data_IF_642789950290
#
_entry.id   IF_642789950290
#
_cell.length_a   1.000
_cell.length_b   1.000
_cell.length_c   1.000
_cell.angle_alpha   90.00
_cell.angle_beta   90.00
_cell.angle_gamma   90.00
#
_symmetry.space_group_name_H-M   'P 1'
#
loop_
_entity.id
_entity.type
_entity.pdbx_description
1 polymer ?
#
# COMPACT_ATOMS: atom_id res chain seq x y z
N UNK A 1 29.11 -29.40 -18.68
CA UNK A 1 28.75 -30.68 -19.17
C UNK A 1 27.24 -30.34 -19.61
N UNK A 2 26.99 -29.92 -20.92
CA UNK A 2 26.87 -29.76 -21.93
C UNK A 2 26.23 -30.84 -22.91
N UNK A 3 24.74 -30.87 -23.11
CA UNK A 3 24.66 -31.73 -24.74
C UNK A 3 23.07 -30.60 -24.99
N UNK A 4 23.28 -29.58 -25.79
CA UNK A 4 23.15 -29.81 -27.58
C UNK A 4 22.03 -30.52 -28.12
N UNK A 5 20.95 -29.57 -28.52
CA UNK A 5 20.19 -30.12 -29.82
C UNK A 5 19.46 -29.00 -30.60
N UNK A 6 19.88 -28.69 -31.49
CA UNK A 6 19.92 -27.58 -32.67
C UNK A 6 19.44 -28.16 -33.95
N UNK A 7 18.47 -27.55 -35.01
CA UNK A 7 18.61 -27.75 -36.27
C UNK A 7 18.37 -26.02 -36.75
N UNK A 8 19.29 -26.29 -38.07
CA UNK A 8 18.76 -25.20 -38.78
C UNK A 8 18.83 -25.04 -40.45
N UNK A 9 18.75 -24.80 -41.45
CA UNK A 9 18.82 -23.18 -41.42
C UNK A 9 17.70 -22.79 -42.81
N UNK A 10 17.56 -21.84 -42.75
CA UNK A 10 17.31 -20.79 -44.09
C UNK A 10 17.83 -19.54 -44.57
N UNK A 11 18.16 -20.10 -45.94
CA UNK A 11 19.46 -18.72 -46.96
C UNK A 11 17.96 -17.54 -47.45
N UNK A 12 19.12 -16.63 -47.61
CA UNK A 12 18.20 -15.52 -48.29
C UNK A 12 19.32 -14.46 -48.41
N UNK A 13 19.99 -14.04 -49.11
CA UNK A 13 20.57 -13.16 -50.37
C UNK A 13 20.85 -11.74 -49.33
N UNK A 14 22.18 -11.64 -49.71
CA UNK A 14 22.70 -9.87 -49.77
C UNK A 14 22.41 -8.96 -50.97
N UNK A 15 22.33 -7.76 -50.96
CA UNK A 15 22.61 -6.97 -51.58
C UNK A 15 23.98 -6.41 -52.39
N UNK A 16 24.00 -6.30 -53.41
CA UNK A 16 25.44 -6.46 -54.03
C UNK A 16 25.93 -4.41 -54.03
N UNK A 17 27.36 -4.26 -53.41
CA UNK A 17 27.69 -2.97 -53.20
C UNK A 17 28.48 -2.73 -55.15
N UNK A 18 27.70 -1.58 -55.78
CA UNK A 18 28.19 -0.97 -56.29
C UNK A 18 29.36 0.29 -56.36
N UNK A 19 30.45 0.19 -56.86
CA UNK A 19 31.45 0.78 -56.63
C UNK A 19 31.53 2.08 -57.33
N UNK A 20 32.01 3.23 -56.67
CA UNK A 20 32.17 4.46 -57.22
C UNK A 20 33.47 4.47 -56.48
N UNK A 21 34.14 4.45 -57.58
CA UNK A 21 36.11 5.24 -57.83
C UNK A 21 35.93 6.74 -57.71
N UNK A 22 36.28 6.81 -56.03
CA UNK A 22 36.43 8.62 -55.78
C UNK A 22 38.01 8.64 -56.30
N UNK A 23 38.15 9.87 -56.87
CA UNK A 23 40.20 10.10 -57.28
C UNK A 23 40.29 10.48 -56.14
N UNK A 24 41.19 10.48 -55.32
CA UNK A 24 41.78 10.89 -54.43
C UNK A 24 43.15 12.09 -55.02
N UNK A 25 43.05 13.31 -55.04
CA UNK A 25 44.11 13.94 -55.26
C UNK A 25 45.20 14.17 -54.00
N UNK A 26 46.45 14.73 -54.42
CA UNK A 26 47.42 14.38 -53.38
C UNK A 26 46.89 15.16 -52.21
N UNK A 27 47.01 14.51 -50.69
CA UNK A 27 47.02 15.18 -49.56
C UNK A 27 47.96 15.78 -49.02
N UNK A 28 47.53 17.17 -49.04
CA UNK A 28 48.43 18.27 -48.18
C UNK A 28 48.65 18.09 -47.10
N UNK A 29 50.06 17.62 -46.62
CA UNK A 29 50.45 17.61 -45.38
C UNK A 29 50.89 18.99 -44.75
N UNK A 30 49.96 19.82 -44.32
CA UNK A 30 50.43 20.82 -43.39
C UNK A 30 49.55 21.67 -42.72
N UNK A 31 49.25 20.95 -41.93
CA UNK A 31 47.91 21.68 -40.73
C UNK A 31 48.03 21.31 -39.20
N UNK A 32 49.21 21.36 -38.64
CA UNK A 32 49.25 21.50 -36.91
C UNK A 32 48.06 22.51 -36.39
N UNK A 33 46.76 21.50 -36.61
CA UNK A 33 45.79 22.44 -35.50
C UNK A 33 46.36 22.72 -33.88
N UNK A 34 47.07 23.95 -33.52
CA UNK A 34 47.49 23.99 -32.27
C UNK A 34 46.02 24.23 -31.31
N UNK A 35 45.69 23.86 -30.98
CA UNK A 35 44.11 23.35 -29.90
C UNK A 35 44.83 25.03 -29.15
N UNK A 36 44.06 25.56 -29.36
CA UNK A 36 43.58 27.17 -28.53
C UNK A 36 43.41 27.04 -27.72
N UNK A 37 43.43 27.29 -26.81
CA UNK A 37 43.10 27.29 -25.12
C UNK A 37 41.44 28.10 -24.85
N UNK A 38 40.40 27.13 -25.40
CA UNK A 38 39.10 28.42 -25.01
C UNK A 38 38.82 28.85 -23.58
N UNK A 39 39.47 30.27 -24.17
CA UNK A 39 39.17 30.69 -22.81
C UNK A 39 37.91 31.29 -22.55
N UNK A 40 37.28 30.77 -21.55
CA UNK A 40 35.95 31.31 -21.16
C UNK A 40 35.77 32.66 -20.55
N UNK A 41 35.02 33.62 -20.70
CA UNK A 41 34.96 35.09 -19.82
C UNK A 41 34.60 35.07 -18.58
N UNK A 42 35.96 35.63 -18.15
CA UNK A 42 35.49 35.45 -16.29
C UNK A 42 34.33 35.97 -16.03
N UNK A 43 32.99 36.63 -16.46
CA UNK A 43 31.58 36.69 -16.03
C UNK A 43 31.49 35.12 -16.10
N UNK A 44 31.43 34.28 -17.05
CA UNK A 44 30.95 33.25 -17.34
C UNK A 44 31.73 32.35 -16.49
N UNK A 45 32.36 32.17 -15.88
CA UNK A 45 32.98 31.24 -14.49
C UNK A 45 32.84 31.93 -12.97
N UNK A 46 32.45 33.27 -13.07
CA UNK A 46 31.89 33.91 -12.17
C UNK A 46 30.35 33.62 -12.17
N UNK A 47 29.50 32.97 -13.23
CA UNK A 47 27.96 32.97 -13.24
C UNK A 47 27.96 31.86 -12.66
N UNK A 48 28.78 30.59 -13.05
CA UNK A 48 28.78 29.24 -12.93
C UNK A 48 29.27 28.60 -11.50
N UNK A 49 30.01 29.74 -10.76
CA UNK A 49 30.61 29.61 -9.61
C UNK A 49 29.04 30.15 -8.18
N UNK A 50 28.72 31.02 -9.02
CA UNK A 50 27.28 32.03 -8.07
C UNK A 50 26.34 30.67 -8.37
N UNK A 51 25.96 30.16 -9.30
CA UNK A 51 25.32 28.94 -9.52
C UNK A 51 25.47 27.24 -8.32
N UNK A 52 26.95 26.90 -8.17
CA UNK A 52 27.10 26.04 -6.93
C UNK A 52 27.12 25.70 -6.02
N UNK A 53 26.57 26.93 -5.15
CA UNK A 53 25.68 26.93 -3.61
C UNK A 53 24.54 26.47 -3.95
N UNK A 54 23.65 26.65 -5.08
CA UNK A 54 22.54 26.25 -5.10
C UNK A 54 22.33 24.91 -5.24
N UNK A 55 22.95 24.19 -5.70
CA UNK A 55 23.38 22.43 -6.14
C UNK A 55 23.15 21.76 -4.80
N UNK A 56 23.78 22.22 -3.37
CA UNK A 56 23.69 22.03 -2.18
C UNK A 56 22.49 21.97 -1.17
N UNK A 57 21.40 22.86 -1.98
CA UNK A 57 19.78 22.64 -1.22
C UNK A 57 19.06 21.50 -1.14
N UNK A 58 19.41 20.48 -1.52
CA UNK A 58 18.90 19.52 -1.39
C UNK A 58 19.64 18.65 0.13
N UNK A 59 19.08 18.13 0.75
CA UNK A 59 19.41 17.88 2.41
C UNK A 59 19.88 16.58 1.61
N UNK A 60 21.10 16.07 2.53
CA UNK A 60 21.61 15.09 2.11
C UNK A 60 20.78 13.81 2.75
N UNK A 61 20.31 14.18 4.00
CA UNK A 61 18.84 13.67 4.43
C UNK A 61 17.79 13.12 3.48
N UNK A 62 17.20 13.83 2.85
CA UNK A 62 16.01 14.50 1.85
C UNK A 62 16.47 12.97 0.74
N UNK A 63 17.72 13.22 0.73
CA UNK A 63 18.10 11.86 -0.65
C UNK A 63 18.33 10.79 -0.36
N UNK A 64 19.21 10.14 0.68
CA UNK A 64 19.12 8.98 1.90
C UNK A 64 17.21 8.41 1.89
N UNK A 65 16.65 9.55 2.63
CA UNK A 65 15.09 8.74 2.65
C UNK A 65 13.90 8.49 1.71
N UNK A 66 14.49 9.05 0.38
CA UNK A 66 14.12 8.76 -1.11
C UNK A 66 14.59 7.64 -1.45
N UNK A 67 15.99 7.35 -1.46
CA UNK A 67 16.66 6.17 -1.69
C UNK A 67 16.62 5.44 -1.30
N UNK A 68 15.84 4.85 0.01
CA UNK A 68 15.33 3.92 1.13
C UNK A 68 14.08 3.51 1.03
N UNK A 69 12.96 4.05 0.30
CA UNK A 69 11.71 3.55 -0.34
C UNK A 69 11.94 1.92 -1.01
N UNK A 70 12.49 1.87 -1.55
CA UNK A 70 12.77 0.92 -2.18
C UNK A 70 13.63 -0.51 -1.91
N UNK A 71 14.61 -0.10 -0.05
CA UNK A 71 14.55 -0.85 0.69
C UNK A 71 13.18 -1.34 1.48
N UNK A 72 13.05 -0.44 1.78
CA UNK A 72 10.88 -0.23 2.54
C UNK A 72 9.97 -1.23 1.88
N UNK A 73 9.87 -0.87 0.44
CA UNK A 73 9.17 -2.37 -0.38
C UNK A 73 9.86 -3.49 -0.38
N UNK A 74 10.96 -4.03 -0.48
CA UNK A 74 11.94 -4.95 -0.22
C UNK A 74 11.71 -5.86 1.13
N UNK A 75 11.13 -5.00 2.70
CA UNK A 75 11.12 -5.32 3.69
C UNK A 75 9.72 -5.40 4.13
N UNK A 76 8.82 -4.47 3.06
CA UNK A 76 7.21 -5.13 3.60
C UNK A 76 7.03 -6.25 2.66
N UNK A 77 7.96 -6.04 1.01
CA UNK A 77 7.48 -8.00 0.63
C UNK A 77 8.16 -8.91 1.41
N UNK A 78 9.36 -8.82 2.08
CA UNK A 78 9.76 -9.89 3.26
C UNK A 78 8.46 -10.32 4.21
N UNK A 79 8.30 -8.54 4.99
CA UNK A 79 7.50 -9.06 5.98
C UNK A 79 5.91 -9.60 5.73
N UNK A 80 5.46 -9.49 4.57
CA UNK A 80 4.40 -10.27 4.30
C UNK A 80 4.31 -11.90 3.51
N UNK A 81 6.05 -12.00 3.76
CA UNK A 81 6.33 -13.35 3.52
C UNK A 81 6.63 -14.53 4.90
N UNK A 82 6.74 -13.09 5.97
CA UNK A 82 6.59 -14.13 7.27
C UNK A 82 5.78 -15.02 7.73
N UNK A 83 5.97 -16.05 8.40
CA UNK A 83 5.00 -16.97 8.72
C UNK A 83 5.27 -17.17 10.33
N UNK A 84 6.44 -16.54 11.33
CA UNK A 84 6.65 -16.55 12.60
C UNK A 84 5.89 -15.71 12.98
N UNK A 85 4.88 -15.63 13.63
CA UNK A 85 4.36 -14.63 14.14
C UNK A 85 5.40 -13.86 15.28
N UNK A 86 5.98 -14.57 15.96
CA UNK A 86 6.55 -14.04 17.41
C UNK A 86 7.56 -13.18 16.82
N UNK A 87 7.83 -13.77 15.33
CA UNK A 87 9.08 -12.48 14.76
C UNK A 87 8.86 -11.75 14.04
N UNK A 88 7.98 -11.99 13.94
CA UNK A 88 6.81 -10.68 12.86
C UNK A 88 6.58 -9.79 14.19
N UNK A 89 6.14 -10.02 15.44
CA UNK A 89 5.66 -9.19 16.27
C UNK A 89 6.79 -8.66 16.86
N UNK A 90 7.88 -8.94 17.20
CA UNK A 90 8.59 -8.70 17.38
C UNK A 90 10.21 -7.67 16.27
N UNK A 91 9.86 -7.78 15.31
CA UNK A 91 10.43 -6.86 14.05
C UNK A 91 9.68 -5.45 13.94
N UNK A 92 8.17 -5.53 13.65
CA UNK A 92 7.37 -4.67 13.26
C UNK A 92 7.73 -3.15 13.89
N UNK A 93 7.77 -3.30 14.96
CA UNK A 93 7.75 -2.04 15.93
C UNK A 93 9.13 -1.58 16.00
N UNK A 94 10.36 -1.81 15.64
CA UNK A 94 11.74 -1.50 14.84
C UNK A 94 11.22 -0.74 13.21
N UNK A 95 11.09 -1.78 12.52
CA UNK A 95 10.75 -1.15 11.01
C UNK A 95 9.85 -0.17 10.94
N UNK A 96 9.03 0.12 11.68
CA UNK A 96 7.64 1.43 11.94
C UNK A 96 8.92 2.81 12.92
N UNK A 97 9.43 2.43 13.50
CA UNK A 97 10.47 3.58 14.05
C UNK A 97 11.25 3.78 13.03
N UNK A 98 12.10 2.75 12.31
CA UNK A 98 13.19 3.17 11.02
C UNK A 98 12.31 4.09 9.63
N UNK A 99 10.94 3.75 9.45
CA UNK A 99 10.26 4.81 8.81
C UNK A 99 9.51 5.93 9.28
N UNK A 100 9.58 6.25 10.48
CA UNK A 100 9.26 7.32 11.04
C UNK A 100 10.85 8.29 11.17
N UNK A 101 11.78 8.01 11.15
CA UNK A 101 12.94 8.24 11.54
C UNK A 101 13.12 8.87 9.94
N UNK A 102 13.10 7.87 8.86
CA UNK A 102 12.90 8.69 7.33
C UNK A 102 12.30 9.77 7.37
N UNK A 103 10.58 8.82 7.47
CA UNK A 103 9.82 10.62 7.71
C UNK A 103 10.15 11.73 7.97
N UNK A 104 11.46 11.92 9.27
CA UNK A 104 11.81 13.36 9.81
C UNK A 104 12.69 13.90 8.84
N UNK A 105 13.64 13.08 8.00
CA UNK A 105 14.23 13.60 7.02
C UNK A 105 13.45 13.86 5.96
N UNK A 106 12.46 13.34 5.08
CA UNK A 106 11.38 13.86 4.53
C UNK A 106 10.08 13.74 4.17
N UNK A 107 10.05 14.72 5.57
CA UNK A 107 8.23 14.84 5.79
C UNK A 107 7.17 14.56 4.71
N UNK A 108 7.18 15.76 3.94
CA UNK A 108 6.33 15.79 2.79
C UNK A 108 6.40 13.96 1.99
N UNK A 109 7.18 12.68 1.96
CA UNK A 109 7.48 12.06 1.26
C UNK A 109 5.97 11.02 1.66
N UNK A 110 5.28 10.88 0.44
CA UNK A 110 4.19 10.40 0.21
C UNK A 110 3.89 9.01 0.27
N UNK A 111 5.15 8.37 -0.27
CA UNK A 111 5.23 6.85 0.09
C UNK A 111 5.81 6.54 1.49
N UNK A 112 6.52 7.01 1.77
CA UNK A 112 6.98 7.36 3.71
C UNK A 112 5.66 7.26 4.75
N UNK A 113 5.09 7.83 3.78
CA UNK A 113 3.85 8.44 5.02
C UNK A 113 3.01 7.38 4.67
N UNK A 114 2.58 6.54 3.62
CA UNK A 114 1.80 5.67 3.21
C UNK A 114 2.31 4.07 3.90
N UNK A 115 3.58 4.09 3.91
CA UNK A 115 4.20 2.91 4.46
C UNK A 115 3.94 3.18 5.83
N UNK A 116 4.06 4.38 6.30
CA UNK A 116 3.67 4.20 8.05
C UNK A 116 2.33 4.21 8.36
N UNK A 117 1.09 4.37 7.63
CA UNK A 117 0.26 4.30 7.55
C UNK A 117 -0.66 2.47 7.71
N UNK A 118 -0.06 1.67 6.95
CA UNK A 118 0.01 0.63 6.41
C UNK A 118 0.83 0.06 7.46
N UNK A 119 1.52 0.36 8.04
CA UNK A 119 2.80 -0.50 8.79
C UNK A 119 2.10 -0.66 10.34
N UNK A 120 1.43 0.81 11.01
CA UNK A 120 0.79 1.01 11.96
C UNK A 120 -0.62 0.11 11.62
N UNK A 121 -1.23 0.28 10.97
CA UNK A 121 -2.66 -0.63 10.61
C UNK A 121 -2.28 -2.04 10.79
N UNK A 122 -1.28 -2.75 10.38
CA UNK A 122 -1.00 -4.02 10.12
C UNK A 122 -0.35 -4.73 11.61
N UNK A 123 0.59 -3.92 12.28
CA UNK A 123 0.94 -4.07 13.47
C UNK A 123 -0.41 -4.08 14.88
N UNK A 124 -1.15 -2.86 14.61
CA UNK A 124 -2.17 -2.62 14.98
C UNK A 124 -3.25 -4.09 15.23
N UNK A 125 -3.45 -4.06 14.32
CA UNK A 125 -4.77 -5.22 13.60
C UNK A 125 -4.00 -6.75 13.76
N UNK A 126 -2.87 -6.99 13.79
CA UNK A 126 -1.90 -8.22 13.60
C UNK A 126 -1.74 -8.61 15.23
N UNK A 127 -1.38 -7.36 16.19
CA UNK A 127 -0.89 -8.09 17.56
C UNK A 127 -1.48 -7.43 18.78
N UNK A 128 -1.68 -6.25 18.13
CA UNK A 128 -2.12 -5.45 19.91
C UNK A 128 -4.22 -5.45 19.67
N UNK A 129 -4.63 -5.53 18.86
CA UNK A 129 -6.36 -4.92 19.16
C UNK A 129 -6.59 -5.85 19.74
N UNK A 130 -6.61 -7.19 19.62
CA UNK A 130 -7.64 -8.22 20.48
C UNK A 130 -7.21 -8.35 21.99
N UNK A 131 -5.70 -7.82 22.31
CA UNK A 131 -5.22 -8.43 23.92
C UNK A 131 -5.45 -6.44 24.52
N UNK A 132 -5.18 -5.33 23.87
CA UNK A 132 -5.25 -4.36 24.07
C UNK A 132 -6.01 -3.56 23.27
N UNK A 133 -7.24 -3.31 23.26
CA UNK A 133 -8.10 -2.45 22.27
C UNK A 133 -7.72 -0.46 22.44
N UNK A 134 -7.80 -0.25 23.52
CA UNK A 134 -7.32 0.91 23.72
C UNK A 134 -5.66 1.33 23.63
N UNK A 135 -4.80 0.84 23.28
CA UNK A 135 -3.63 0.68 22.77
C UNK A 135 -3.49 0.69 21.05
N UNK A 136 -4.04 -0.20 20.58
CA UNK A 136 -4.33 -0.26 19.33
C UNK A 136 -5.29 1.05 18.81
N UNK A 137 -6.37 1.26 19.28
CA UNK A 137 -7.16 3.05 18.91
C UNK A 137 -5.96 3.86 18.51
N UNK A 138 -5.17 3.97 19.77
CA UNK A 138 -4.02 4.76 19.64
C UNK A 138 -2.78 4.58 18.43
N UNK A 139 -2.50 3.99 18.15
CA UNK A 139 -1.81 2.91 16.78
C UNK A 139 -2.71 3.29 15.45
N UNK A 140 -3.92 3.27 15.66
CA UNK A 140 -4.61 3.74 14.38
C UNK A 140 -4.61 5.16 13.95
N UNK A 141 -4.39 5.65 15.01
CA UNK A 141 -4.81 7.24 15.53
C UNK A 141 -3.76 7.89 14.78
N UNK A 142 -2.11 7.25 15.37
CA UNK A 142 -1.01 7.21 14.39
C UNK A 142 -0.89 6.91 13.00
N UNK A 143 -1.27 6.25 12.57
CA UNK A 143 -1.57 5.61 10.98
C UNK A 143 -2.40 6.38 10.35
N UNK A 144 -3.32 6.66 10.39
CA UNK A 144 -4.79 7.95 10.41
C UNK A 144 -3.93 9.07 10.09
N UNK A 145 -3.03 9.80 11.11
CA UNK A 145 -2.12 11.09 10.79
C UNK A 145 -1.33 11.11 9.97
N UNK A 146 -0.65 9.89 10.10
CA UNK A 146 0.37 9.67 8.45
C UNK A 146 -0.22 9.31 7.26
N UNK A 147 -1.58 8.34 7.44
CA UNK A 147 -2.29 8.88 5.73
C UNK A 147 -2.86 9.67 5.43
N UNK A 148 -3.34 10.62 6.77
CA UNK A 148 -4.03 12.08 5.72
C UNK A 148 -2.77 12.92 5.61
N UNK A 149 -1.71 13.23 5.80
CA UNK A 149 -0.24 13.68 5.45
C UNK A 149 0.08 13.34 4.06
N UNK A 150 -0.19 12.22 3.95
CA UNK A 150 0.38 11.50 2.83
C UNK A 150 -0.76 11.69 1.75
N UNK A 151 -1.93 12.07 1.83
CA UNK A 151 -2.92 12.11 1.14
C UNK A 151 -2.82 14.14 1.05
N UNK A 152 -2.14 14.71 1.65
CA UNK A 152 -1.93 15.91 1.53
C UNK A 152 -0.94 16.14 0.74
N UNK A 153 0.21 15.48 0.90
CA UNK A 153 1.38 15.79 0.18
C UNK A 153 1.33 15.11 -1.72
N UNK A 154 -0.06 14.38 -1.55
CA UNK A 154 -0.83 14.12 -2.79
C UNK A 154 -1.63 15.02 -3.97
N UNK A 155 -1.94 16.20 -2.79
CA UNK A 155 -3.15 17.06 -3.65
C UNK A 155 -4.20 17.04 -2.94
N UNK A 156 -4.60 16.62 -1.64
CA UNK A 156 -5.66 16.66 -1.04
C UNK A 156 -6.02 18.08 -0.39
N UNK A 157 -6.66 18.97 -0.68
CA UNK A 157 -7.07 19.90 0.18
C UNK A 157 -6.58 20.29 1.40
N UNK A 158 -5.43 21.08 1.91
CA UNK A 158 -5.36 21.37 3.24
C UNK A 158 -6.32 22.19 4.25
N UNK A 159 -7.32 22.52 3.94
CA UNK A 159 -8.25 23.57 4.47
C UNK A 159 -9.27 22.38 4.96
N UNK A 160 -9.62 21.28 4.01
CA UNK A 160 -10.54 20.52 4.46
C UNK A 160 -10.19 19.40 5.62
N UNK A 161 -10.75 19.55 6.82
CA UNK A 161 -10.52 18.48 8.06
C UNK A 161 -11.63 17.17 7.70
N UNK A 162 -10.93 16.25 7.29
CA UNK A 162 -11.52 15.18 6.92
C UNK A 162 -13.05 14.57 8.40
N UNK A 163 -12.44 14.96 9.60
CA UNK A 163 -13.28 14.15 10.88
C UNK A 163 -14.45 15.15 10.77
N UNK A 164 -14.44 16.43 10.21
CA UNK A 164 -15.60 17.60 10.30
C UNK A 164 -16.14 17.73 9.15
N UNK A 165 -15.38 17.41 7.91
CA UNK A 165 -16.14 17.84 6.97
C UNK A 165 -17.56 16.66 6.59
N UNK A 166 -18.42 17.26 5.89
CA UNK A 166 -19.36 16.94 5.20
C UNK A 166 -18.68 15.69 3.90
N UNK A 167 -19.23 14.38 4.06
CA UNK A 167 -18.96 13.40 3.26
C UNK A 167 -18.93 13.70 1.79
N UNK A 168 -19.98 15.01 1.40
CA UNK A 168 -19.98 15.37 0.19
C UNK A 168 -18.69 16.38 -0.58
N UNK A 169 -17.89 17.04 0.54
CA UNK A 169 -17.03 17.72 0.40
C UNK A 169 -15.58 17.08 0.23
N UNK A 170 -15.75 16.26 1.39
CA UNK A 170 -15.12 14.93 1.13
C UNK A 170 -14.44 14.14 -0.24
N UNK A 171 -15.55 13.42 -0.83
CA UNK A 171 -15.60 13.08 -2.03
C UNK A 171 -15.06 14.28 -3.28
N UNK A 172 -15.74 15.41 -3.09
CA UNK A 172 -14.91 16.45 -4.20
C UNK A 172 -13.77 16.66 -3.78
N UNK A 173 -13.20 16.81 -2.74
CA UNK A 173 -11.70 16.61 -2.32
C UNK A 173 -10.76 15.74 -2.86
N UNK A 174 -10.85 13.70 -2.62
CA UNK A 174 -10.73 12.89 -3.35
C UNK A 174 -10.48 12.96 -4.45
N UNK A 175 -12.07 13.23 -5.41
CA UNK A 175 -12.12 13.09 -6.74
C UNK A 175 -11.13 14.09 -7.69
N UNK A 176 -10.04 14.32 -7.08
CA UNK A 176 -9.26 15.30 -7.61
C UNK A 176 -7.89 14.06 -7.38
N UNK A 177 -8.11 13.51 -6.93
CA UNK A 177 -6.53 12.26 -6.73
C UNK A 177 -6.68 11.57 -7.64
N UNK A 178 -5.36 11.05 -8.57
CA UNK A 178 -5.01 9.95 -9.12
C UNK A 178 -4.91 8.98 -8.38
N UNK A 179 -4.59 7.39 -9.61
CA UNK A 179 -3.92 6.55 -8.67
C UNK A 179 -2.70 6.24 -8.30
N UNK A 180 -1.86 7.01 -8.15
CA UNK A 180 -0.55 7.25 -7.22
C UNK A 180 -1.34 7.37 -5.38
N UNK A 181 -2.58 7.84 -5.41
CA UNK A 181 -2.86 7.91 -4.10
C UNK A 181 -3.97 6.98 -3.52
N UNK A 182 -3.63 5.71 -4.34
CA UNK A 182 -4.93 4.42 -4.35
C UNK A 182 -4.11 4.00 -2.43
N UNK A 183 -3.12 4.24 -2.67
CA UNK A 183 -2.69 3.57 -1.08
C UNK A 183 -2.67 3.95 0.29
N UNK A 184 -2.34 5.64 0.26
CA UNK A 184 -2.85 6.55 0.83
C UNK A 184 -4.19 6.88 1.37
N UNK A 185 -5.07 6.51 0.39
CA UNK A 185 -6.77 6.25 0.57
C UNK A 185 -7.31 5.27 1.31
N UNK A 186 -6.65 4.28 1.04
CA UNK A 186 -6.51 2.28 1.62
C UNK A 186 -6.42 2.95 2.99
N UNK A 187 -5.14 2.91 3.48
CA UNK A 187 -4.76 2.91 4.18
C UNK A 187 -5.23 3.85 5.34
N UNK A 188 -5.35 4.98 5.03
CA UNK A 188 -6.35 6.28 5.72
C UNK A 188 -7.63 5.36 6.11
N UNK A 189 -8.14 5.20 5.23
CA UNK A 189 -9.82 4.96 4.95
C UNK A 189 -9.51 3.70 6.20
N UNK A 190 -8.67 2.63 6.12
CA UNK A 190 -8.81 1.74 6.98
C UNK A 190 -8.23 1.59 8.76
N UNK A 191 -7.16 2.67 8.84
CA UNK A 191 -7.05 2.78 10.09
C UNK A 191 -8.57 3.71 10.59
N UNK A 192 -9.23 4.52 10.04
CA UNK A 192 -10.04 5.42 10.41
C UNK A 192 -11.15 4.22 10.71
N UNK A 193 -11.38 3.31 10.04
CA UNK A 193 -12.52 2.67 10.10
C UNK A 193 -12.18 1.88 11.11
N UNK A 194 -10.95 1.61 12.09
CA UNK A 194 -10.91 0.62 12.67
C UNK A 194 -11.03 1.52 13.90
N UNK A 195 -10.90 2.57 13.90
CA UNK A 195 -11.50 3.59 15.50
C UNK A 195 -12.65 3.80 15.62
N UNK A 196 -13.48 3.51 14.32
CA UNK A 196 -15.07 3.95 14.73
C UNK A 196 -14.88 2.38 14.95
N UNK A 197 -14.87 1.55 14.67
CA UNK A 197 -15.10 -0.18 15.30
C UNK A 197 -14.87 -0.56 16.55
N UNK A 198 -13.81 0.32 17.26
CA UNK A 198 -13.14 0.39 18.39
C UNK A 198 -13.94 1.57 19.35
N UNK A 199 -14.93 2.33 18.86
CA UNK A 199 -15.34 3.23 19.32
C UNK A 199 -16.99 2.95 18.67
N UNK A 200 -17.38 1.68 18.48
CA UNK A 200 -18.98 1.78 18.44
C UNK A 200 -20.32 2.45 19.24
N UNK A 201 -19.13 2.47 20.45
CA UNK A 201 -20.38 3.34 21.73
C UNK A 201 -20.80 4.45 21.85
N UNK A 202 -19.85 5.37 20.99
CA UNK A 202 -19.99 6.36 19.98
C UNK A 202 -20.41 7.11 18.87
N UNK A 203 -22.19 7.31 19.04
CA UNK A 203 -22.71 7.61 17.96
C UNK A 203 -21.96 8.85 16.82
N UNK A 204 -21.39 9.81 17.46
CA UNK A 204 -20.29 10.66 16.56
C UNK A 204 -19.74 10.20 15.58
N UNK A 205 -18.48 9.03 16.27
CA UNK A 205 -17.63 7.86 15.30
C UNK A 205 -18.54 7.56 14.42
N UNK A 206 -19.31 6.62 15.00
CA UNK A 206 -20.16 5.97 13.66
C UNK A 206 -21.21 6.66 12.54
N UNK A 207 -20.98 8.42 12.84
CA UNK A 207 -21.66 9.23 12.12
C UNK A 207 -20.52 9.39 10.87
N UNK A 208 -19.03 8.83 10.77
CA UNK A 208 -18.12 9.70 10.42
C UNK A 208 -17.74 7.88 9.24
N UNK A 209 -18.44 6.99 9.46
CA UNK A 209 -18.36 5.78 8.31
C UNK A 209 -18.69 6.34 7.15
N UNK A 210 -19.91 7.33 6.57
CA UNK A 210 -19.88 7.83 5.35
C UNK A 210 -18.34 8.36 5.17
N UNK A 211 -17.86 9.02 6.11
CA UNK A 211 -16.77 9.85 5.53
C UNK A 211 -15.57 8.95 5.07
N UNK A 212 -15.30 7.92 5.48
CA UNK A 212 -13.83 6.76 5.65
C UNK A 212 -14.54 6.26 4.50
N UNK A 213 -15.78 5.69 3.99
CA UNK A 213 -16.50 5.31 2.38
C UNK A 213 -16.20 6.23 1.45
N UNK A 214 -16.34 7.80 1.86
CA UNK A 214 -15.35 8.47 0.47
C UNK A 214 -14.55 8.31 -0.16
N UNK A 215 -13.26 8.01 0.74
CA UNK A 215 -12.20 8.05 0.22
C UNK A 215 -12.06 6.19 -0.18
N UNK A 216 -12.93 5.14 0.22
CA UNK A 216 -12.91 3.79 -0.26
C UNK A 216 -13.97 3.99 -1.45
N UNK A 217 -14.50 4.46 -1.61
CA UNK A 217 -15.37 4.58 -3.19
C UNK A 217 -14.13 5.09 -3.99
N UNK A 218 -13.25 6.01 -3.72
CA UNK A 218 -12.78 6.72 -4.40
C UNK A 218 -11.29 5.34 -4.86
N UNK A 219 -10.68 4.20 -3.92
CA UNK A 219 -9.62 3.40 -3.81
C UNK A 219 -10.86 2.24 -5.15
N UNK A 220 -11.97 2.20 -5.04
CA UNK A 220 -12.58 1.54 -6.07
C UNK A 220 -13.01 2.04 -7.39
N UNK A 221 -13.08 3.08 -7.76
CA UNK A 221 -13.01 3.53 -8.83
C UNK A 221 -11.43 3.47 -9.63
N UNK A 222 -10.44 3.85 -8.88
CA UNK A 222 -9.51 3.82 -9.54
C UNK A 222 -8.56 2.76 -9.38
N UNK A 223 -8.66 1.53 -8.42
CA UNK A 223 -7.96 0.07 -8.82
C UNK A 223 -8.76 -0.58 -7.65
N UNK A 224 -9.17 -1.15 -8.41
CA UNK A 224 -10.53 -2.00 -6.98
C UNK A 224 -10.04 -3.54 -6.89
N UNK A 225 -8.94 -4.18 -7.33
CA UNK A 225 -7.62 -4.82 -7.02
C UNK A 225 -7.00 -4.90 -6.42
N UNK A 226 -6.54 -3.58 -6.01
CA UNK A 226 -5.48 -3.06 -4.62
C UNK A 226 -5.71 -3.89 -3.67
N UNK A 227 -4.30 -4.03 -3.06
CA UNK A 227 -4.03 -5.38 -1.92
C UNK A 227 -4.78 -6.45 -2.30
N UNK A 228 -5.20 -7.22 -2.77
CA UNK A 228 -5.28 -8.19 -3.58
C UNK A 228 -7.47 -8.14 -3.06
N UNK A 229 -7.59 -6.89 -3.29
CA UNK A 229 -9.20 -6.67 -3.53
C UNK A 229 -9.30 -5.77 -2.09
N UNK A 230 -8.57 -4.91 -1.54
CA UNK A 230 -9.16 -4.99 -0.23
C UNK A 230 -10.44 -3.89 -0.47
N UNK A 231 -10.88 -3.27 -0.85
CA UNK A 231 -12.20 -2.44 -1.02
C UNK A 231 -12.96 -3.28 -1.21
N UNK A 232 -13.36 -4.42 -1.66
CA UNK A 232 -14.35 -5.50 -1.53
C UNK A 232 -14.45 -6.04 0.28
N UNK A 233 -13.42 -6.33 0.80
CA UNK A 233 -13.01 -6.56 2.35
C UNK A 233 -13.56 -5.58 3.19
N UNK A 234 -13.41 -4.03 2.88
CA UNK A 234 -13.94 -3.27 3.29
C UNK A 234 -15.68 -3.42 3.04
N UNK A 235 -16.10 -2.89 1.86
CA UNK A 235 -17.37 -2.94 1.60
C UNK A 235 -17.88 -3.88 2.23
N UNK A 236 -17.66 -5.44 2.70
CA UNK A 236 -18.29 -6.77 2.94
C UNK A 236 -18.47 -6.47 4.49
N UNK A 237 -17.31 -5.79 5.34
CA UNK A 237 -17.61 -5.28 6.89
C UNK A 237 -18.18 -3.73 7.11
N UNK A 238 -18.27 -3.34 5.87
CA UNK A 238 -19.10 -1.88 5.89
C UNK A 238 -20.84 -1.80 6.28
N UNK A 239 -21.21 -2.99 5.09
CA UNK A 239 -22.48 -3.16 5.14
C UNK A 239 -22.95 -4.76 5.92
N UNK A 240 -22.02 -5.55 6.79
CA UNK A 240 -21.88 -6.57 7.18
C UNK A 240 -22.30 -6.58 8.36
N UNK A 241 -21.46 -5.74 8.80
CA UNK A 241 -21.22 -5.02 10.48
C UNK A 241 -22.39 -3.95 11.22
N UNK A 242 -23.59 -3.99 10.74
CA UNK A 242 -24.65 -3.28 11.48
C UNK A 242 -25.86 -4.25 10.74
N UNK A 243 -26.65 -4.59 11.71
CA UNK A 243 -28.24 -4.67 11.23
C UNK A 243 -28.88 -3.89 10.36
N UNK A 244 -29.81 -4.55 9.17
CA UNK A 244 -30.53 -3.79 8.42
C UNK A 244 -30.96 -2.80 8.84
N UNK A 245 -31.57 -2.58 9.96
CA UNK A 245 -32.75 -1.40 10.47
C UNK A 245 -31.33 0.02 10.95
N UNK A 246 -30.27 -0.29 10.92
CA UNK A 246 -29.07 0.12 10.98
C UNK A 246 -28.13 0.92 9.91
N UNK A 247 -28.80 0.34 8.91
CA UNK A 247 -27.75 0.76 7.68
C UNK A 247 -27.35 -0.58 6.92
N UNK A 248 -26.97 -1.54 7.58
CA UNK A 248 -26.68 -2.83 7.31
C UNK A 248 -27.35 -3.62 5.87
N UNK A 249 -26.45 -4.24 4.96
CA UNK A 249 -26.81 -5.15 4.06
C UNK A 249 -26.75 -6.17 3.93
N UNK A 250 -26.67 -7.23 4.39
CA UNK A 250 -26.13 -8.44 4.44
C UNK A 250 -26.04 -9.04 3.20
N UNK A 251 -27.39 -8.94 1.66
CA UNK A 251 -26.79 -9.48 0.40
C UNK A 251 -25.48 -8.46 0.07
N UNK A 252 -25.40 -7.28 0.23
CA UNK A 252 -24.51 -6.45 -0.27
C UNK A 252 -22.72 -6.80 0.42
N UNK A 253 -22.69 -7.12 1.87
CA UNK A 253 -21.89 -7.58 2.31
C UNK A 253 -21.92 -9.05 1.83
N UNK A 254 -22.35 -10.21 1.50
CA UNK A 254 -22.16 -11.18 1.04
C UNK A 254 -21.56 -11.36 -0.28
N UNK A 255 -21.87 -10.32 -1.23
CA UNK A 255 -21.58 -10.01 -2.82
C UNK A 255 -19.91 -9.17 -2.45
N UNK A 256 -19.42 -8.60 -1.86
CA UNK A 256 -18.51 -8.00 -1.69
C UNK A 256 -17.13 -9.09 -1.09
N UNK A 257 -17.38 -9.67 -0.18
CA UNK A 257 -17.12 -11.02 0.58
C UNK A 257 -16.51 -11.85 -0.75
N UNK A 258 -17.71 -12.02 -1.34
CA UNK A 258 -16.95 -13.53 -2.35
C UNK A 258 -16.25 -12.31 -3.53
N UNK A 259 -16.72 -11.27 -3.58
CA UNK A 259 -15.56 -10.69 -4.70
C UNK A 259 -13.90 -10.49 -4.47
N UNK A 260 -14.02 -10.28 -2.90
CA UNK A 260 -12.16 -10.37 -2.06
C UNK A 260 -11.86 -11.80 -2.43
N UNK A 261 -12.91 -12.90 -2.16
CA UNK A 261 -12.19 -14.17 -2.27
C UNK A 261 -11.83 -14.56 -3.83
N UNK A 262 -12.65 -13.74 -4.70
CA UNK A 262 -12.93 -14.29 -6.28
C UNK A 262 -10.70 -13.35 -6.59
N UNK A 263 -10.84 -12.44 -6.24
CA UNK A 263 -9.58 -11.83 -6.06
C UNK A 263 -8.22 -12.27 -5.75
N UNK A 264 -8.24 -12.69 -4.16
CA UNK A 264 -7.45 -13.73 -3.97
C UNK A 264 -6.97 -15.14 -4.68
N UNK A 265 -8.02 -15.50 -5.51
CA UNK A 265 -8.72 -17.13 -5.64
C UNK A 265 -8.45 -17.77 -4.35
N UNK A 266 -9.23 -17.06 -3.33
CA UNK A 266 -9.85 -17.66 -1.85
C UNK A 266 -8.67 -18.19 -1.29
N UNK A 267 -7.67 -17.20 -1.51
CA UNK A 267 -5.99 -17.92 -0.96
C UNK A 267 -6.06 -16.79 0.38
N UNK A 268 -6.52 -15.73 0.37
CA UNK A 268 -6.32 -14.55 1.51
C UNK A 268 -7.73 -15.17 2.39
N UNK A 269 -7.04 -15.87 3.74
CA UNK A 269 -7.33 -16.14 5.25
C UNK A 269 -8.54 -15.20 5.68
N UNK A 270 -8.21 -14.18 5.43
CA UNK A 270 -8.85 -12.90 6.38
C UNK A 270 -10.24 -12.39 6.03
N UNK A 271 -10.36 -12.84 4.42
CA UNK A 271 -11.76 -12.82 4.15
C UNK A 271 -13.05 -13.67 5.04
N UNK A 272 -12.49 -15.05 5.17
CA UNK A 272 -13.62 -15.62 5.88
C UNK A 272 -13.50 -15.55 7.63
N UNK A 273 -12.50 -15.08 7.90
CA UNK A 273 -12.25 -14.17 9.93
C UNK A 273 -13.18 -13.04 9.74
N UNK A 274 -13.33 -12.41 9.08
CA UNK A 274 -14.21 -10.96 8.70
C UNK A 274 -15.38 -11.21 8.53
N UNK A 275 -15.69 -12.36 7.51
CA UNK A 275 -17.12 -12.68 7.21
C UNK A 275 -17.90 -12.92 8.56
N UNK A 276 -17.04 -13.99 9.17
CA UNK A 276 -17.57 -14.72 10.31
C UNK A 276 -17.91 -13.79 11.49
N UNK A 277 -17.09 -12.74 11.77
CA UNK A 277 -16.82 -11.56 12.62
C UNK A 277 -18.07 -10.57 12.19
N UNK A 278 -18.41 -10.34 11.42
CA UNK A 278 -19.17 -9.09 10.90
C UNK A 278 -20.16 -9.38 10.08
N UNK A 279 -20.56 -10.65 9.88
CA UNK A 279 -21.63 -10.68 8.86
C UNK A 279 -22.40 -12.02 9.98
N UNK A 280 -22.02 -12.97 10.00
CA UNK A 280 -22.25 -14.47 9.95
C UNK A 280 -23.00 -14.37 11.10
N UNK A 281 -21.97 -13.37 12.67
CA UNK A 281 -22.41 -12.97 13.90
C UNK A 281 -23.53 -12.20 13.99
N UNK A 282 -23.43 -11.30 13.11
CA UNK A 282 -25.05 -10.70 12.81
C UNK A 282 -25.95 -11.21 12.45
N UNK A 283 -26.14 -12.24 11.60
CA UNK A 283 -27.27 -13.11 10.85
C UNK A 283 -27.56 -14.16 12.04
N UNK A 284 -26.66 -14.25 13.15
CA UNK A 284 -26.91 -14.99 14.37
C UNK A 284 -26.81 -16.74 13.46
N UNK A 285 -25.73 -17.19 12.58
CA UNK A 285 -25.62 -18.57 11.28
C UNK A 285 -24.13 -18.62 12.06
N UNK A 286 -24.66 -19.43 12.99
CA UNK A 286 -23.24 -20.30 14.06
C UNK A 286 -22.61 -21.18 13.11
N UNK A 287 -23.31 -21.79 12.35
CA UNK A 287 -22.95 -23.07 11.45
C UNK A 287 -22.03 -22.20 10.72
N UNK A 288 -22.08 -21.37 9.27
CA UNK A 288 -21.56 -20.43 8.80
C UNK A 288 -20.17 -20.26 9.60
N UNK A 289 -20.27 -19.48 10.99
CA UNK A 289 -19.66 -18.59 11.90
C UNK A 289 -18.02 -19.80 11.59
N UNK A 290 -18.63 -21.11 12.42
CA UNK A 290 -17.35 -21.91 12.70
C UNK A 290 -16.98 -22.32 11.19
N UNK A 291 -17.82 -22.65 10.86
CA UNK A 291 -17.40 -22.97 9.01
C UNK A 291 -16.19 -22.59 8.55
N UNK A 292 -16.11 -21.31 8.68
CA UNK A 292 -15.38 -19.91 8.01
C UNK A 292 -14.17 -20.14 8.67
N UNK A 293 -14.28 -20.25 9.94
CA UNK A 293 -13.44 -19.73 10.49
C UNK A 293 -12.32 -20.71 10.68
N UNK A 294 -12.77 -22.30 11.12
CA UNK A 294 -12.03 -23.53 10.94
C UNK A 294 -11.58 -23.57 9.91
N UNK A 295 -11.92 -22.98 8.60
CA UNK A 295 -11.26 -23.60 7.43
C UNK A 295 -10.26 -22.43 7.18
N UNK A 296 -10.08 -21.27 7.93
CA UNK A 296 -9.01 -20.48 8.39
C UNK A 296 -7.68 -20.97 9.03
N UNK A 297 -8.18 -21.40 10.33
CA UNK A 297 -7.68 -22.55 11.04
C UNK A 297 -6.46 -23.71 10.46
N UNK A 298 -7.70 -24.30 9.27
CA UNK A 298 -7.08 -25.64 9.23
C UNK A 298 -6.13 -25.29 7.78
N UNK A 299 -6.16 -24.07 6.79
CA UNK A 299 -5.65 -24.72 5.96
C UNK A 299 -4.02 -24.17 5.85
N UNK A 300 -3.61 -25.42 5.24
CA UNK A 300 -2.18 -25.42 5.13
C UNK A 300 -1.21 -23.66 5.29
N UNK A 301 -0.38 -24.27 6.32
CA UNK A 301 0.48 -23.02 6.24
C UNK A 301 1.73 -22.70 5.08
N UNK A 302 1.80 -21.46 4.88
CA UNK A 302 2.05 -21.17 3.35
C UNK A 302 1.56 -21.79 2.09
N UNK A 303 0.40 -21.73 2.26
CA UNK A 303 -0.44 -21.86 0.67
C UNK A 303 -0.55 -20.42 0.06
N UNK A 304 -0.09 -19.21 0.45
CA UNK A 304 -0.09 -18.21 -0.14
C UNK A 304 1.32 -17.00 0.19
N UNK A 305 2.29 -17.77 -0.16
CA UNK A 305 3.91 -17.17 0.26
C UNK A 305 4.10 -15.98 0.37
N UNK A 306 3.22 -15.24 -0.77
CA UNK A 306 3.45 -13.35 -0.81
C UNK A 306 2.31 -12.50 0.17
N UNK A 307 1.28 -13.57 1.03
CA UNK A 307 0.49 -13.11 1.67
C UNK A 307 0.56 -13.75 3.14
N UNK A 308 2.07 -14.55 3.22
CA UNK A 308 1.84 -15.44 4.34
C UNK A 308 1.70 -15.07 5.82
N UNK A 309 2.24 -13.22 6.26
CA UNK A 309 1.79 -12.95 7.05
C UNK A 309 0.42 -12.26 7.57
N UNK A 310 -0.22 -12.16 6.49
CA UNK A 310 -2.02 -11.80 6.23
C UNK A 310 -2.73 -12.95 6.77
N UNK A 311 -2.64 -14.54 6.46
CA UNK A 311 -2.41 -15.61 6.57
C UNK A 311 -2.56 -16.24 8.11
N UNK A 312 -1.21 -16.20 8.52
CA UNK A 312 -1.40 -16.61 10.15
C UNK A 312 -1.93 -15.74 10.90
N UNK A 313 -1.53 -14.22 10.73
CA UNK A 313 -2.83 -13.39 11.64
C UNK A 313 -4.30 -13.61 11.41
N UNK A 314 -4.74 -14.34 10.36
CA UNK A 314 -6.00 -14.74 9.90
C UNK A 314 -6.24 -15.99 10.83
N UNK A 315 -5.39 -16.55 11.15
CA UNK A 315 -4.94 -18.22 11.60
C UNK A 315 -5.24 -18.03 13.12
N UNK A 316 -4.81 -16.61 13.97
CA UNK A 316 -4.62 -16.75 15.14
C UNK A 316 -5.95 -15.58 15.22
N UNK A 317 -6.67 -14.99 14.36
CA UNK A 317 -7.73 -14.37 14.78
C UNK A 317 -9.39 -15.11 14.89
N UNK A 318 -8.48 -16.13 13.98
CA UNK A 318 -10.04 -17.67 13.78
C UNK A 318 -9.83 -17.88 14.89
N UNK A 319 -9.16 -18.54 15.79
CA UNK A 319 -8.45 -19.03 16.97
C UNK A 319 -9.14 -18.23 17.86
N UNK A 320 -8.91 -17.06 18.28
CA UNK A 320 -9.58 -16.29 19.01
C UNK A 320 -11.17 -16.04 19.22
N UNK A 321 -11.80 -15.70 17.58
CA UNK A 321 -13.25 -15.86 17.61
C UNK A 321 -13.60 -17.71 18.08
N UNK A 322 -13.18 -18.30 17.74
CA UNK A 322 -14.13 -19.79 17.74
C UNK A 322 -13.72 -20.24 19.48
N UNK A 323 -12.61 -19.95 19.83
CA UNK A 323 -12.77 -19.38 21.34
C UNK A 323 -13.63 -19.22 22.51
N UNK A 324 -14.31 -18.40 21.58
CA UNK A 324 -15.53 -17.17 22.19
C UNK A 324 -16.64 -17.54 21.34
N UNK A 325 -16.88 -18.56 20.85
CA UNK A 325 -18.27 -19.04 19.81
C UNK A 325 -19.74 -18.83 20.58
N UNK A 326 -19.28 -19.47 22.22
CA UNK A 326 -20.26 -19.66 22.97
C UNK A 326 -20.75 -18.72 23.81
N UNK A 327 -20.10 -17.70 23.34
CA UNK A 327 -20.23 -16.36 23.92
C UNK A 327 -21.52 -15.35 23.28
N UNK A 328 -21.39 -15.62 21.65
CA UNK A 328 -22.03 -14.56 20.58
C UNK A 328 -23.48 -15.92 20.37
N UNK A 329 -23.41 -17.31 20.57
CA UNK A 329 -24.63 -17.67 19.81
C UNK A 329 -24.53 -18.80 21.08
#
# INVERSE_FOLDING_TARGET
>A
MCIRGGTGPAHGNLPTHTGKTVNLGPVNTSRTHKAQPMKLPAPRILFLLALLPWLGACSMGQMVARTSVSIMDGNVDAMNRETDLVLAEAAMPANLKLIEGLIAEDPDNPELLQLAAQGFYGYAFGFVELSDPQRAEALYARGLAYGIRGLRALGLDRDIDLATANPDRIEEAVARLGSAAVPALFWTASCWAKQIDLGRTDPARIAQLASTERLMARVRELQPDYYYGGVYLYYGVYFGSRAPMMGGDFARSEQNFSAARAVSEDRLLIVDVLQAEYLERQRLDREAFHRLLSRAVDNPVGSFPEMALANQIARARARYLLDRESEWF
#
